data_IF_415865364061
#
_entry.id   IF_415865364061
#
_cell.length_a   1.000
_cell.length_b   1.000
_cell.length_c   1.000
_cell.angle_alpha   90.00
_cell.angle_beta   90.00
_cell.angle_gamma   90.00
#
_symmetry.space_group_name_H-M   'P 1'
#
loop_
_entity.id
_entity.type
_entity.pdbx_description
1 polymer ?
#
# COMPACT_ATOMS: atom_id res chain seq x y z
N UNK A 1 80.29 2.37 -5.74
CA UNK A 1 79.31 3.15 -7.08
C UNK A 1 78.01 3.13 -6.33
N UNK A 2 77.45 3.99 -6.25
CA UNK A 2 75.91 4.19 -5.87
C UNK A 2 74.97 4.15 -7.16
N UNK A 3 74.19 3.06 -7.26
CA UNK A 3 73.07 3.10 -7.89
C UNK A 3 71.66 3.84 -7.57
N UNK A 4 71.09 5.08 -7.68
CA UNK A 4 70.19 5.73 -7.61
C UNK A 4 69.37 5.29 -8.52
N UNK A 5 67.83 4.39 -7.59
CA UNK A 5 66.89 4.03 -7.99
C UNK A 5 65.95 5.00 -8.30
N UNK A 6 65.70 5.58 -9.89
CA UNK A 6 64.68 6.42 -10.18
C UNK A 6 63.03 6.09 -10.27
N UNK A 7 63.14 4.87 -10.02
CA UNK A 7 61.60 4.62 -9.61
C UNK A 7 61.23 4.73 -8.50
N UNK A 8 61.33 4.91 -7.32
CA UNK A 8 60.80 5.33 -6.23
C UNK A 8 60.59 6.93 -6.22
N UNK A 9 60.78 7.95 -6.76
CA UNK A 9 60.52 9.13 -6.96
C UNK A 9 59.21 9.31 -7.74
N UNK A 10 59.23 8.49 -8.71
CA UNK A 10 57.97 9.05 -9.92
C UNK A 10 56.69 8.47 -8.32
N UNK A 11 56.61 7.50 -7.69
CA UNK A 11 55.59 6.88 -7.28
C UNK A 11 55.00 8.73 -5.94
N UNK A 12 56.03 8.87 -5.88
CA UNK A 12 56.08 9.99 -4.39
C UNK A 12 55.29 11.35 -5.37
N UNK A 13 55.83 11.84 -6.77
CA UNK A 13 55.61 12.96 -7.19
C UNK A 13 54.10 12.49 -7.52
N UNK A 14 53.31 11.62 -8.01
CA UNK A 14 52.18 11.43 -8.37
C UNK A 14 51.31 11.26 -6.91
N UNK A 15 51.83 11.46 -5.95
CA UNK A 15 50.70 11.54 -4.88
C UNK A 15 51.35 12.79 -4.08
N UNK A 16 51.60 14.25 -4.91
CA UNK A 16 51.82 15.19 -4.53
C UNK A 16 50.28 16.05 -4.56
N UNK A 17 49.48 15.19 -2.99
CA UNK A 17 47.94 15.52 -2.27
C UNK A 17 48.12 17.01 -2.71
N UNK A 18 47.55 17.64 -3.07
CA UNK A 18 47.29 18.67 -3.20
C UNK A 18 46.07 18.72 -2.07
N UNK A 19 46.05 19.18 -1.21
CA UNK A 19 44.76 19.28 -0.18
C UNK A 19 43.38 20.17 -0.33
N UNK A 20 43.87 21.11 -1.17
CA UNK A 20 42.95 22.21 -2.00
C UNK A 20 42.15 21.16 -3.02
N UNK A 21 42.69 20.42 -4.04
CA UNK A 21 41.98 19.50 -4.67
C UNK A 21 41.35 18.56 -4.16
N UNK A 22 41.62 18.01 -3.03
CA UNK A 22 40.98 16.46 -2.06
C UNK A 22 39.85 17.15 -1.66
N UNK A 23 40.02 18.75 -0.66
CA UNK A 23 38.92 18.79 -0.52
C UNK A 23 37.38 19.67 -1.97
N UNK A 24 38.79 20.35 -2.63
CA UNK A 24 37.41 20.54 -3.31
C UNK A 24 36.63 19.22 -4.24
N UNK A 25 37.18 18.39 -4.26
CA UNK A 25 36.68 17.12 -5.22
C UNK A 25 35.48 16.65 -3.75
N UNK A 26 36.01 16.61 -2.38
CA UNK A 26 34.88 16.26 -1.57
C UNK A 26 33.89 17.07 -1.57
N UNK A 27 33.91 18.55 -1.16
CA UNK A 27 32.55 19.26 -1.55
C UNK A 27 31.96 19.38 -2.59
N UNK A 28 32.31 19.00 -4.18
CA UNK A 28 31.87 18.48 -5.06
C UNK A 28 30.87 17.33 -4.90
N UNK A 29 31.36 16.36 -4.24
CA UNK A 29 30.69 15.11 -4.03
C UNK A 29 29.64 15.20 -3.14
N UNK A 30 30.35 15.79 -2.03
CA UNK A 30 28.46 16.24 -0.84
C UNK A 30 27.57 16.72 -1.64
N UNK A 31 27.81 18.16 -2.90
CA UNK A 31 27.06 18.87 -3.32
C UNK A 31 26.48 17.83 -4.01
N UNK A 32 26.84 16.73 -4.72
CA UNK A 32 26.22 15.91 -6.15
C UNK A 32 25.30 15.18 -5.02
N UNK A 33 25.56 14.81 -4.26
CA UNK A 33 24.72 13.29 -3.39
C UNK A 33 23.94 14.42 -2.50
N UNK A 34 24.09 15.78 -1.99
CA UNK A 34 22.66 16.51 -0.99
C UNK A 34 21.85 16.80 -2.39
N UNK A 35 22.12 17.03 -3.86
CA UNK A 35 20.96 17.38 -5.13
C UNK A 35 20.53 16.12 -5.25
N UNK A 36 21.20 14.69 -5.23
CA UNK A 36 20.55 14.06 -5.87
C UNK A 36 19.17 12.95 -4.44
N UNK A 37 19.63 13.53 -3.12
CA UNK A 37 18.87 13.38 -2.58
C UNK A 37 17.69 14.12 -2.36
N UNK A 38 17.73 15.54 -2.61
CA UNK A 38 16.80 16.45 -2.62
C UNK A 38 16.01 16.21 -4.00
N UNK A 39 16.63 15.72 -4.81
CA UNK A 39 15.77 15.12 -5.99
C UNK A 39 14.75 13.81 -5.89
N UNK A 40 15.48 12.91 -5.13
CA UNK A 40 14.95 11.66 -4.57
C UNK A 40 13.18 12.49 -3.39
N UNK A 41 13.58 12.96 -2.49
CA UNK A 41 12.65 13.69 -1.51
C UNK A 41 11.69 14.42 -2.73
N UNK A 42 12.03 15.45 -3.53
CA UNK A 42 11.32 15.62 -4.37
C UNK A 42 10.19 15.00 -5.51
N UNK A 43 10.50 13.82 -5.23
CA UNK A 43 10.40 12.76 -6.49
C UNK A 43 9.19 12.05 -5.80
N UNK A 44 9.48 11.75 -4.29
CA UNK A 44 8.49 11.33 -3.26
C UNK A 44 7.37 12.06 -3.09
N UNK A 45 7.43 13.22 -3.12
CA UNK A 45 6.27 14.19 -3.36
C UNK A 45 5.47 13.93 -4.90
N UNK A 46 5.91 13.55 -5.39
CA UNK A 46 4.96 13.41 -6.69
C UNK A 46 4.15 12.04 -6.37
N UNK A 47 3.03 12.39 -5.35
CA UNK A 47 2.01 11.56 -4.91
C UNK A 47 1.28 11.37 -6.45
N UNK A 48 0.91 10.17 -6.35
CA UNK A 48 0.16 9.09 -7.25
C UNK A 48 -1.09 9.72 -7.63
N UNK A 49 -1.12 10.72 -8.40
CA UNK A 49 -2.20 11.35 -9.08
C UNK A 49 -2.91 10.54 -10.08
N UNK A 50 -3.70 9.44 -8.69
CA UNK A 50 -4.75 8.79 -9.44
C UNK A 50 -5.65 10.14 -9.80
N UNK A 51 -6.55 9.94 -11.03
CA UNK A 51 -7.26 10.60 -11.19
C UNK A 51 -8.90 10.24 -10.30
N UNK A 52 -8.38 10.88 -9.26
CA UNK A 52 -9.87 11.25 -8.50
C UNK A 52 -10.71 11.82 -9.28
N UNK A 53 -12.14 11.07 -9.27
CA UNK A 53 -12.84 12.01 -10.27
C UNK A 53 -12.95 12.95 -9.00
N UNK A 54 -13.63 14.13 -10.25
CA UNK A 54 -13.81 15.90 -9.48
C UNK A 54 -15.22 15.65 -8.38
N UNK A 55 -16.09 14.72 -9.04
CA UNK A 55 -17.25 14.44 -8.15
C UNK A 55 -17.68 12.80 -7.95
N UNK A 56 -18.05 12.47 -6.66
CA UNK A 56 -18.73 11.26 -6.25
C UNK A 56 -19.34 10.51 -7.45
N UNK A 57 -19.17 9.39 -7.11
CA UNK A 57 -19.83 8.46 -7.99
C UNK A 57 -21.69 8.23 -7.33
N UNK A 58 -22.73 7.94 -7.75
CA UNK A 58 -24.07 8.03 -6.82
C UNK A 58 -23.69 7.16 -5.50
N UNK A 59 -23.37 6.26 -5.93
CA UNK A 59 -23.08 5.37 -4.42
C UNK A 59 -22.07 5.88 -3.02
N UNK A 60 -21.08 6.56 -3.86
CA UNK A 60 -19.80 7.15 -3.12
C UNK A 60 -20.70 8.38 -2.45
N UNK A 61 -21.76 9.50 -3.00
CA UNK A 61 -22.90 10.39 -2.80
C UNK A 61 -23.30 10.12 -1.40
N UNK A 62 -24.40 8.86 -1.60
CA UNK A 62 -24.91 8.61 -1.10
C UNK A 62 -24.35 7.74 0.20
N UNK A 63 -23.46 7.03 -0.11
CA UNK A 63 -22.90 6.56 0.95
C UNK A 63 -22.25 7.86 2.15
N UNK A 64 -21.65 9.22 1.80
CA UNK A 64 -21.13 9.83 2.86
C UNK A 64 -22.09 10.80 3.32
N UNK A 65 -23.26 10.92 2.68
CA UNK A 65 -24.42 11.49 3.01
C UNK A 65 -25.02 10.91 4.05
N UNK A 66 -25.22 9.72 4.02
CA UNK A 66 -26.24 9.07 5.42
C UNK A 66 -25.24 8.99 6.34
N UNK A 67 -24.06 8.56 6.11
CA UNK A 67 -22.57 8.11 7.27
C UNK A 67 -22.16 8.86 7.90
N UNK A 68 -21.40 9.72 7.32
CA UNK A 68 -20.94 11.21 7.37
C UNK A 68 -21.49 11.52 8.64
N UNK A 69 -22.62 12.49 8.82
CA UNK A 69 -23.24 13.18 9.68
C UNK A 69 -23.66 11.86 10.91
N UNK A 70 -23.80 10.78 10.52
CA UNK A 70 -24.09 10.23 11.74
C UNK A 70 -23.10 9.71 12.90
N UNK A 71 -21.49 9.75 12.32
CA UNK A 71 -20.03 9.59 12.55
C UNK A 71 -19.46 10.72 12.97
N UNK A 72 -19.91 11.80 12.73
CA UNK A 72 -19.48 12.80 12.79
C UNK A 72 -18.85 13.27 13.94
N UNK A 73 -20.41 13.46 15.28
CA UNK A 73 -19.91 13.55 16.66
C UNK A 73 -19.22 13.01 16.96
N UNK A 74 -19.06 12.04 16.91
CA UNK A 74 -17.88 10.86 17.05
C UNK A 74 -16.22 11.21 16.83
N UNK A 75 -16.45 11.84 15.87
CA UNK A 75 -14.61 12.44 15.55
C UNK A 75 -13.61 12.60 16.86
N UNK A 76 -12.78 12.28 17.35
CA UNK A 76 -10.95 12.30 17.92
C UNK A 76 -12.17 10.80 18.92
N UNK A 77 -13.10 10.35 19.21
CA UNK A 77 -13.55 9.15 20.13
C UNK A 77 -13.22 8.12 19.36
N UNK A 78 -12.17 7.33 19.32
CA UNK A 78 -12.10 6.11 18.43
C UNK A 78 -12.41 4.94 19.22
N UNK A 79 -12.84 5.22 20.29
CA UNK A 79 -13.45 3.51 21.20
C UNK A 79 -14.96 4.03 21.08
N UNK A 80 -15.32 5.13 20.99
CA UNK A 80 -16.94 4.72 20.54
C UNK A 80 -17.84 5.19 18.76
N UNK A 81 -16.15 6.13 18.14
CA UNK A 81 -16.88 5.88 17.21
C UNK A 81 -16.49 4.08 16.45
N UNK A 82 -15.65 3.33 16.95
CA UNK A 82 -15.45 1.58 16.57
C UNK A 82 -17.12 0.83 17.08
N UNK A 83 -16.75 1.02 18.63
CA UNK A 83 -18.22 0.30 19.38
C UNK A 83 -19.66 0.89 18.78
N UNK A 84 -19.77 1.92 18.29
CA UNK A 84 -20.80 2.41 17.88
C UNK A 84 -21.46 2.71 16.07
N UNK A 85 -20.11 2.16 15.33
CA UNK A 85 -20.41 1.95 13.94
C UNK A 85 -21.42 1.76 13.11
N UNK A 86 -21.38 0.21 13.55
CA UNK A 86 -22.74 -0.83 13.39
C UNK A 86 -24.01 -0.43 13.70
N UNK A 87 -23.84 -0.05 14.40
CA UNK A 87 -25.68 0.74 15.13
C UNK A 87 -25.94 1.84 14.86
N UNK A 88 -24.92 2.67 14.43
CA UNK A 88 -25.53 4.09 13.72
C UNK A 88 -25.40 4.43 12.55
N UNK A 89 -24.82 3.48 12.11
CA UNK A 89 -24.66 3.49 10.07
C UNK A 89 -26.11 1.92 9.92
N UNK A 90 -26.73 1.35 10.64
CA UNK A 90 -27.50 0.68 10.34
C UNK A 90 -28.22 0.97 9.00
N UNK A 91 -29.23 2.15 9.36
CA UNK A 91 -30.30 2.77 8.49
C UNK A 91 -30.20 2.90 6.98
N UNK A 92 -28.23 3.23 6.63
CA UNK A 92 -27.64 3.34 5.52
C UNK A 92 -27.18 1.97 4.94
N UNK A 93 -27.29 1.03 5.28
CA UNK A 93 -27.35 -0.48 5.12
C UNK A 93 -27.88 -0.66 3.90
N UNK A 94 -29.19 -0.35 3.53
CA UNK A 94 -30.15 -0.35 2.63
C UNK A 94 -30.76 0.86 1.82
N UNK A 95 -29.82 1.62 1.06
CA UNK A 95 -29.97 2.88 0.25
C UNK A 95 -30.05 1.68 -1.29
N UNK A 96 -30.75 2.99 -2.15
CA UNK A 96 -30.89 2.31 -3.14
C UNK A 96 -30.51 2.41 -4.26
N UNK A 97 -29.08 3.29 -3.76
CA UNK A 97 -28.04 3.60 -4.82
C UNK A 97 -26.77 2.23 -4.63
N UNK A 98 -27.21 1.55 -2.98
CA UNK A 98 -26.05 0.13 -2.50
C UNK A 98 -26.40 -0.99 -3.95
N UNK A 99 -27.65 -1.05 -4.12
CA UNK A 99 -27.79 -2.15 -5.16
C UNK A 99 -27.01 -2.48 -6.44
N UNK A 100 -26.88 -1.07 -6.94
CA UNK A 100 -26.16 -1.53 -7.87
C UNK A 100 -24.35 -2.03 -7.47
N UNK A 101 -24.06 -2.18 -6.29
CA UNK A 101 -22.85 -3.10 -6.22
C UNK A 101 -22.95 -4.58 -5.61
N UNK A 102 -24.25 -4.58 -5.72
CA UNK A 102 -24.23 -6.36 -5.73
C UNK A 102 -23.60 -7.34 -5.03
N UNK A 103 -23.04 -6.87 -3.49
CA UNK A 103 -22.35 -7.25 -2.97
C UNK A 103 -22.80 -8.36 -1.94
N UNK A 104 -22.54 -9.39 -1.67
CA UNK A 104 -22.94 -11.04 -1.26
C UNK A 104 -21.53 -11.92 -0.25
N UNK A 105 -22.33 -12.03 0.80
CA UNK A 105 -21.70 -12.40 1.84
C UNK A 105 -21.30 -14.10 1.31
N UNK A 106 -20.01 -13.95 1.70
CA UNK A 106 -19.55 -15.67 1.28
C UNK A 106 -18.94 -15.49 2.70
N UNK A 107 -19.20 -16.71 3.27
CA UNK A 107 -18.69 -17.04 4.73
C UNK A 107 -17.49 -17.99 4.61
N UNK A 108 -16.48 -17.01 5.43
CA UNK A 108 -15.51 -17.99 6.00
C UNK A 108 -15.54 -18.85 7.27
N UNK A 109 -14.17 -19.65 7.68
CA UNK A 109 -14.43 -20.18 8.64
C UNK A 109 -14.58 -19.90 10.43
N UNK A 110 -14.54 -18.24 10.17
CA UNK A 110 -14.23 -17.46 11.29
C UNK A 110 -15.27 -15.97 11.20
N UNK A 111 -15.45 -15.48 9.91
CA UNK A 111 -15.49 -14.55 9.34
C UNK A 111 -16.51 -14.46 7.91
N UNK A 112 -16.80 -13.44 7.83
CA UNK A 112 -18.11 -13.15 6.48
C UNK A 112 -17.18 -11.88 5.70
N UNK A 113 -16.60 -12.58 4.47
CA UNK A 113 -15.99 -11.69 3.30
C UNK A 113 -17.76 -11.30 2.68
N UNK A 114 -17.17 -10.34 2.09
CA UNK A 114 -18.39 -9.62 1.19
C UNK A 114 -17.81 -9.20 -0.19
N UNK A 115 -18.41 -9.97 -1.10
CA UNK A 115 -17.78 -9.71 -2.57
C UNK A 115 -19.12 -9.10 -3.47
N UNK A 116 -18.50 -8.66 -4.52
CA UNK A 116 -18.60 -8.28 -5.73
C UNK A 116 -18.55 -8.75 -6.55
N UNK A 117 -20.07 -9.51 -7.29
CA UNK A 117 -19.46 -10.40 -8.19
C UNK A 117 -19.48 -10.15 -9.70
N UNK A 118 -18.59 -10.68 -10.46
CA UNK A 118 -18.60 -10.25 -11.66
C UNK A 118 -19.51 -10.03 -12.19
N UNK A 119 -19.62 -8.93 -13.20
CA UNK A 119 -20.94 -8.99 -13.92
C UNK A 119 -20.81 -9.54 -15.30
N UNK A 120 -19.60 -10.00 -15.93
CA UNK A 120 -18.91 -10.74 -17.00
C UNK A 120 -18.10 -11.68 -16.87
N UNK A 121 -17.71 -13.07 -17.59
CA UNK A 121 -16.93 -13.92 -17.44
C UNK A 121 -16.12 -14.11 -17.94
N UNK A 122 -15.45 -12.63 -18.61
CA UNK A 122 -14.25 -12.14 -19.63
C UNK A 122 -12.66 -11.90 -18.61
N UNK A 123 -11.57 -12.45 -18.55
CA UNK A 123 -11.16 -12.14 -17.92
C UNK A 123 -11.37 -11.38 -16.71
N UNK A 124 -11.35 -11.98 -15.51
CA UNK A 124 -11.52 -11.16 -14.05
C UNK A 124 -10.35 -11.22 -13.18
N UNK A 125 -10.40 -9.95 -12.75
CA UNK A 125 -9.42 -10.02 -11.70
C UNK A 125 -10.31 -9.46 -10.22
N UNK A 126 -9.69 -10.37 -9.44
CA UNK A 126 -10.07 -10.14 -8.39
C UNK A 126 -9.05 -9.36 -7.25
N UNK A 127 -9.49 -8.44 -6.50
CA UNK A 127 -9.13 -7.43 -5.50
C UNK A 127 -9.33 -8.32 -3.85
N UNK A 128 -8.69 -8.47 -2.91
CA UNK A 128 -8.96 -9.04 -1.68
C UNK A 128 -8.43 -7.70 -0.79
N UNK A 129 -8.98 -6.90 -0.02
CA UNK A 129 -8.51 -6.12 0.98
C UNK A 129 -8.53 -6.81 2.32
N UNK A 130 -7.58 -6.94 2.92
CA UNK A 130 -7.78 -7.72 4.04
C UNK A 130 -7.82 -9.41 3.65
N UNK A 131 -6.96 -9.86 3.71
CA UNK A 131 -6.77 -11.38 3.34
C UNK A 131 -7.35 -11.99 4.57
N UNK A 132 -6.53 -11.87 5.94
CA UNK A 132 -6.48 -12.17 7.28
C UNK A 132 -6.39 -13.79 7.12
N UNK A 133 -6.60 -14.51 8.22
CA UNK A 133 -5.64 -15.83 8.47
C UNK A 133 -6.60 -16.86 7.78
N UNK A 134 -7.43 -16.77 6.24
CA UNK A 134 -8.24 -17.71 6.21
C UNK A 134 -8.45 -17.10 4.43
N UNK A 135 -8.13 -17.91 3.49
CA UNK A 135 -8.61 -17.47 1.95
C UNK A 135 -9.50 -18.91 0.72
N UNK A 136 -10.54 -19.43 1.99
CA UNK A 136 -11.07 -20.63 1.50
C UNK A 136 -12.05 -19.91 0.92
N UNK A 137 -13.06 -18.70 1.24
CA UNK A 137 -13.68 -17.95 0.48
C UNK A 137 -13.03 -17.61 -1.49
N UNK A 138 -12.06 -17.07 -1.26
CA UNK A 138 -11.24 -16.66 -2.32
C UNK A 138 -10.60 -18.66 -3.31
N UNK A 139 -10.73 -19.23 -2.17
CA UNK A 139 -10.81 -20.68 -2.74
C UNK A 139 -12.12 -21.03 -3.68
N UNK A 140 -12.58 -21.23 -2.99
CA UNK A 140 -14.38 -21.10 -3.60
C UNK A 140 -14.87 -20.39 -5.22
N UNK A 141 -14.18 -19.16 -4.79
CA UNK A 141 -14.25 -18.46 -5.91
C UNK A 141 -13.53 -18.57 -6.88
N UNK A 142 -12.59 -19.33 -6.97
CA UNK A 142 -11.41 -19.34 -7.96
C UNK A 142 -12.05 -21.06 -8.88
N UNK A 143 -12.75 -21.74 -7.58
CA UNK A 143 -13.67 -22.61 -8.51
C UNK A 143 -14.48 -22.55 -9.25
N UNK A 144 -15.37 -21.36 -8.93
CA UNK A 144 -16.67 -21.11 -10.01
C UNK A 144 -15.94 -20.06 -11.03
N UNK A 145 -14.62 -19.58 -10.98
CA UNK A 145 -14.26 -18.48 -12.05
C UNK A 145 -12.41 -19.17 -12.15
N UNK A 146 -11.96 -20.06 -12.98
CA UNK A 146 -11.02 -20.80 -12.21
C UNK A 146 -10.34 -19.89 -13.64
N UNK A 147 -10.71 -19.11 -14.67
CA UNK A 147 -9.02 -17.67 -15.18
C UNK A 147 -9.40 -16.43 -14.49
N UNK A 148 -9.90 -16.37 -13.23
CA UNK A 148 -9.48 -15.35 -12.37
C UNK A 148 -8.23 -15.30 -11.92
N UNK A 149 -7.81 -13.75 -12.02
CA UNK A 149 -6.29 -13.25 -11.38
C UNK A 149 -6.75 -12.73 -9.73
N UNK A 150 -5.87 -13.13 -8.69
CA UNK A 150 -6.11 -12.79 -7.63
C UNK A 150 -4.83 -12.20 -7.26
N UNK A 151 -5.40 -10.88 -6.37
CA UNK A 151 -4.69 -9.79 -5.93
C UNK A 151 -5.14 -9.57 -4.30
N UNK A 152 -4.36 -9.61 -3.70
CA UNK A 152 -4.74 -9.79 -2.48
C UNK A 152 -3.37 -8.71 -1.31
N UNK A 153 -4.47 -7.74 -0.88
CA UNK A 153 -3.67 -6.77 0.29
C UNK A 153 -3.95 -6.82 1.70
N UNK A 154 -2.53 -6.93 2.16
CA UNK A 154 -2.51 -7.02 3.64
C UNK A 154 -1.35 -6.65 4.40
N UNK A 155 -1.50 -5.66 5.18
CA UNK A 155 -0.23 -5.49 6.33
C UNK A 155 0.56 -6.33 6.86
N UNK A 156 -0.04 -7.43 6.98
CA UNK A 156 0.96 -8.12 7.52
C UNK A 156 0.80 -9.95 6.84
N UNK A 157 2.39 -9.91 6.30
CA UNK A 157 2.82 -10.66 5.80
C UNK A 157 3.07 -12.08 6.36
N UNK A 158 3.75 -12.35 7.61
CA UNK A 158 3.85 -13.25 8.06
C UNK A 158 2.92 -14.75 8.21
N UNK A 159 1.68 -14.70 7.50
CA UNK A 159 0.67 -15.70 7.26
C UNK A 159 0.33 -15.48 6.01
N UNK A 160 -0.15 -14.15 6.25
CA UNK A 160 -1.16 -13.82 4.66
C UNK A 160 -0.51 -13.74 3.51
N UNK A 161 0.91 -13.57 3.38
CA UNK A 161 1.23 -13.85 2.32
C UNK A 161 1.54 -15.09 1.71
N UNK A 162 1.88 -16.47 2.73
CA UNK A 162 1.85 -17.53 2.02
C UNK A 162 0.13 -18.57 1.89
N UNK A 163 -0.23 -18.02 2.72
CA UNK A 163 -1.95 -18.15 2.48
C UNK A 163 -2.30 -17.70 0.93
N UNK A 164 -2.06 -16.05 0.35
CA UNK A 164 -2.44 -16.07 -0.85
C UNK A 164 -1.47 -16.78 -2.11
N UNK A 165 -0.29 -16.59 -2.11
CA UNK A 165 0.39 -17.04 -2.82
C UNK A 165 1.22 -18.19 -2.88
N UNK A 166 0.29 -18.96 -1.47
CA UNK A 166 1.19 -20.46 -1.80
C UNK A 166 -0.57 -21.33 -1.84
N UNK A 167 -1.08 -21.03 -1.01
CA UNK A 167 -2.25 -22.07 -1.18
C UNK A 167 -3.45 -21.45 -1.88
N UNK A 168 -3.50 -20.36 -2.59
CA UNK A 168 -4.89 -19.83 -3.62
C UNK A 168 -3.66 -19.75 -5.01
N UNK A 169 -2.50 -19.45 -5.27
CA UNK A 169 -2.03 -19.37 -6.34
C UNK A 169 -2.16 -17.69 -6.88
N UNK A 170 -1.98 -16.76 -5.87
CA UNK A 170 -2.66 -15.08 -6.33
C UNK A 170 -1.18 -14.30 -6.41
N UNK A 171 -1.47 -12.98 -6.23
CA UNK A 171 0.06 -12.07 -6.19
C UNK A 171 -0.55 -11.30 -4.39
N UNK A 172 0.42 -11.46 -3.95
CA UNK A 172 -0.21 -10.88 -2.35
C UNK A 172 1.03 -9.15 -2.21
N UNK A 173 0.51 -8.63 -2.00
CA UNK A 173 0.08 -6.73 -1.44
C UNK A 173 0.93 -6.05 0.01
N UNK A 174 2.10 -5.96 0.47
CA UNK A 174 1.99 -5.69 1.98
C UNK A 174 1.84 -4.00 2.06
N UNK A 175 0.38 -3.95 2.01
CA UNK A 175 -0.12 -2.83 1.80
C UNK A 175 -1.75 -2.60 2.58
N UNK A 176 -2.08 -1.12 3.16
CA UNK A 176 -3.20 -1.09 4.13
C UNK A 176 -4.02 0.18 3.27
N UNK A 177 -5.36 0.27 3.33
CA UNK A 177 -6.02 1.19 3.06
C UNK A 177 -5.48 2.28 4.23
N UNK A 178 -5.42 3.76 3.69
CA UNK A 178 -4.81 4.63 5.11
C UNK A 178 -5.43 6.03 4.40
N UNK A 179 -5.77 6.72 5.32
CA UNK A 179 -6.25 8.25 4.68
C UNK A 179 -4.73 9.30 4.62
N UNK A 180 -3.87 8.11 4.96
CA UNK A 180 -2.33 8.74 4.59
C UNK A 180 -1.82 7.83 3.45
N UNK A 181 -0.47 8.16 2.74
CA UNK A 181 0.14 7.29 2.31
C UNK A 181 1.43 6.91 3.19
N UNK A 182 2.70 6.24 2.59
CA UNK A 182 4.04 5.78 2.89
C UNK A 182 3.78 4.90 4.14
N UNK A 183 5.19 4.16 4.79
CA UNK A 183 5.33 3.16 5.65
C UNK A 183 5.18 3.70 6.62
N UNK A 184 4.42 3.09 8.03
CA UNK A 184 3.52 2.81 8.98
C UNK A 184 3.52 1.93 9.83
N UNK A 185 4.20 1.81 11.07
CA UNK A 185 4.33 1.14 12.13
C UNK A 185 2.53 0.90 12.58
N UNK A 186 1.67 -0.19 12.55
CA UNK A 186 0.52 -0.59 13.62
C UNK A 186 0.72 -1.41 14.11
N UNK A 187 -0.06 -1.18 15.22
CA UNK A 187 -0.04 -2.48 16.13
C UNK A 187 -1.39 -2.63 16.65
N UNK A 188 -2.21 -3.75 17.50
CA UNK A 188 -3.46 -4.04 17.40
C UNK A 188 -2.80 -4.33 19.00
N UNK A 189 -3.43 -2.81 19.77
CA UNK A 189 -3.41 -3.33 21.20
C UNK A 189 -4.19 -4.43 21.76
N UNK A 190 -4.38 -5.20 22.28
CA UNK A 190 -4.84 -6.05 22.89
C UNK A 190 -5.18 -5.66 24.19
#
# INVERSE_FOLDING_TARGET
>A
MMITSKPFNRLKEAFKHNRNLSRNVLLGMVLLSSVFLFISVLKDQEEFSFDVPTEGSPTFEAFYNCVYPKLAPLKGNYEKFWTSFVNLTKECDNLEEYKSLDIQPVANTDEVKYVSFPKREENITMVTLGIGHDVDAEMRLKKLWPRTEFFGVDPSPEINKDLYEVKLGGNYFQVAVSGQGGMQKSYIFR
#
